data_IF_145708872730
#
_entry.id   IF_145708872730
#
_cell.length_a   1.000
_cell.length_b   1.000
_cell.length_c   1.000
_cell.angle_alpha   90.00
_cell.angle_beta   90.00
_cell.angle_gamma   90.00
#
_symmetry.space_group_name_H-M   'P 1'
#
loop_
_entity.id
_entity.type
_entity.pdbx_description
1 polymer ?
#
# COMPACT_ATOMS: atom_id res chain seq x y z
N UNK A 1 -29.83 1.52 -1.04
CA UNK A 1 -28.80 2.47 -0.27
C UNK A 1 -27.84 1.85 -0.81
N UNK A 2 -26.76 2.52 -2.12
CA UNK A 2 -25.51 1.91 -2.85
C UNK A 2 -24.85 2.83 -2.51
N UNK A 3 -24.14 3.00 -1.23
CA UNK A 3 -22.96 4.12 -0.91
C UNK A 3 -21.49 3.45 -1.42
N UNK A 4 -20.98 2.21 -1.40
CA UNK A 4 -20.14 1.58 -1.72
C UNK A 4 -19.29 1.64 -3.33
N UNK A 5 -20.39 2.01 -3.97
CA UNK A 5 -19.89 1.72 -5.34
C UNK A 5 -18.88 2.69 -6.04
N UNK A 6 -18.80 4.23 -5.47
CA UNK A 6 -18.22 5.54 -6.26
C UNK A 6 -16.81 5.43 -5.27
N UNK A 7 -16.17 5.22 -4.49
CA UNK A 7 -14.87 5.44 -4.16
C UNK A 7 -13.78 4.76 -4.79
N UNK A 8 -13.95 5.04 -6.60
CA UNK A 8 -13.15 4.63 -7.50
C UNK A 8 -12.03 6.26 -7.11
N UNK A 9 -11.11 6.28 -5.57
CA UNK A 9 -10.39 7.38 -5.11
C UNK A 9 -8.64 6.71 -5.97
N UNK A 10 -8.64 6.26 -6.96
CA UNK A 10 -7.46 5.82 -7.57
C UNK A 10 -7.42 5.97 -9.25
N UNK A 11 -6.84 7.60 -9.25
CA UNK A 11 -6.08 8.24 -10.27
C UNK A 11 -5.00 9.12 -10.19
N UNK A 12 -4.89 9.97 -9.13
CA UNK A 12 -4.45 11.19 -9.08
C UNK A 12 -3.15 11.01 -8.27
N UNK A 13 -2.90 10.03 -7.36
CA UNK A 13 -1.52 9.74 -6.99
C UNK A 13 -1.00 8.43 -8.08
N UNK A 14 -1.40 8.05 -9.15
CA UNK A 14 -0.75 7.16 -10.40
C UNK A 14 -0.18 7.98 -11.04
N UNK A 15 -1.14 9.00 -11.45
CA UNK A 15 -0.84 10.01 -12.48
C UNK A 15 0.10 10.93 -11.93
N UNK A 16 0.28 11.19 -10.93
CA UNK A 16 1.08 11.96 -10.27
C UNK A 16 2.64 11.54 -10.39
N UNK A 17 3.00 9.59 -10.04
CA UNK A 17 3.97 9.09 -10.35
C UNK A 17 3.98 9.04 -11.67
N UNK A 18 3.09 8.41 -12.86
CA UNK A 18 3.31 8.41 -14.35
C UNK A 18 4.36 9.80 -14.85
N UNK A 19 3.79 10.78 -14.39
CA UNK A 19 3.82 12.26 -14.70
C UNK A 19 6.01 12.73 -14.08
N UNK A 20 6.04 12.06 -13.00
CA UNK A 20 7.50 12.25 -12.36
C UNK A 20 8.46 11.05 -13.32
N UNK A 21 7.85 9.96 -13.40
CA UNK A 21 8.54 9.01 -14.02
C UNK A 21 8.98 9.43 -15.79
N UNK A 22 7.72 9.94 -16.33
CA UNK A 22 8.29 10.58 -17.26
C UNK A 22 9.31 11.81 -17.97
N UNK A 23 8.75 12.90 -16.31
CA UNK A 23 9.65 14.03 -16.51
C UNK A 23 11.30 13.39 -16.23
N UNK A 24 11.42 12.54 -15.16
CA UNK A 24 12.79 12.07 -14.87
C UNK A 24 13.80 11.29 -16.48
N UNK A 25 12.45 10.83 -17.03
CA UNK A 25 13.24 10.07 -18.15
C UNK A 25 13.61 11.23 -19.40
N UNK A 26 13.03 12.19 -19.36
CA UNK A 26 12.80 13.25 -20.27
C UNK A 26 14.03 13.71 -20.26
N UNK A 27 14.67 14.54 -18.36
CA UNK A 27 15.58 15.46 -18.13
C UNK A 27 17.20 15.09 -18.50
N UNK A 28 17.67 14.03 -18.64
CA UNK A 28 18.84 13.63 -19.80
C UNK A 28 18.87 13.94 -21.13
N UNK A 29 17.58 13.73 -22.11
CA UNK A 29 17.81 13.96 -23.23
C UNK A 29 17.56 15.24 -23.20
N UNK A 30 16.73 16.08 -22.35
CA UNK A 30 17.07 17.65 -22.43
C UNK A 30 18.52 18.31 -22.25
N UNK A 31 19.17 17.66 -21.57
CA UNK A 31 20.45 18.23 -20.92
C UNK A 31 21.33 17.47 -22.21
N UNK A 32 21.37 16.66 -22.64
CA UNK A 32 21.78 16.28 -23.50
C UNK A 32 22.04 17.20 -25.14
N UNK A 33 20.75 17.16 -25.52
CA UNK A 33 20.10 17.97 -26.82
C UNK A 33 20.62 19.75 -26.32
N UNK A 34 20.67 19.80 -25.17
CA UNK A 34 21.00 21.33 -24.56
C UNK A 34 22.57 21.66 -24.77
N UNK A 35 23.11 20.91 -25.17
CA UNK A 35 24.87 20.38 -24.60
C UNK A 35 25.27 20.58 -26.69
N UNK A 36 24.48 19.72 -27.18
CA UNK A 36 25.05 19.20 -28.36
C UNK A 36 24.41 20.29 -29.37
N UNK A 37 23.69 21.35 -29.01
CA UNK A 37 22.47 22.36 -29.33
C UNK A 37 23.63 23.50 -29.54
N UNK A 38 24.09 23.48 -28.43
CA UNK A 38 25.44 24.48 -28.20
C UNK A 38 26.79 24.32 -29.61
N UNK A 39 26.54 23.20 -29.82
CA UNK A 39 28.20 22.93 -30.43
C UNK A 39 27.19 23.16 -31.87
N UNK A 40 26.33 22.50 -32.56
CA UNK A 40 25.68 22.53 -33.28
C UNK A 40 24.63 23.13 -34.46
N UNK A 41 24.68 24.98 -34.35
CA UNK A 41 23.91 25.65 -35.12
C UNK A 41 23.01 25.54 -36.51
N UNK A 42 23.74 24.82 -37.35
CA UNK A 42 23.79 24.66 -38.86
C UNK A 42 22.76 24.04 -39.38
N UNK A 43 21.82 23.12 -38.96
CA UNK A 43 21.08 22.02 -39.07
C UNK A 43 19.53 22.16 -38.67
N UNK A 44 18.50 22.85 -39.54
CA UNK A 44 17.29 23.26 -39.59
C UNK A 44 16.48 21.27 -38.13
N UNK A 45 16.82 20.48 -39.13
CA UNK A 45 16.36 19.28 -38.47
C UNK A 45 16.33 19.00 -36.79
N UNK A 46 17.28 19.38 -36.15
CA UNK A 46 17.90 19.49 -34.85
C UNK A 46 16.75 20.54 -34.04
N UNK A 47 16.47 21.81 -34.87
CA UNK A 47 15.53 22.77 -34.50
C UNK A 47 14.09 22.38 -33.78
N UNK A 48 13.85 21.54 -34.81
CA UNK A 48 12.36 20.69 -34.62
C UNK A 48 12.52 19.38 -33.62
N UNK A 49 13.69 18.67 -33.27
CA UNK A 49 13.38 17.81 -31.98
C UNK A 49 13.94 18.62 -30.81
N UNK A 50 14.88 19.63 -31.36
CA UNK A 50 14.73 20.42 -30.14
C UNK A 50 13.51 20.79 -29.28
N UNK A 51 12.71 21.78 -30.19
CA UNK A 51 11.04 22.56 -29.48
C UNK A 51 10.32 21.39 -29.46
N UNK A 52 10.23 19.96 -29.90
CA UNK A 52 9.08 19.06 -29.25
C UNK A 52 9.79 18.47 -27.97
N UNK A 53 10.87 18.13 -28.03
CA UNK A 53 11.51 17.51 -26.54
C UNK A 53 11.54 19.14 -25.56
N UNK A 54 11.33 20.03 -25.92
CA UNK A 54 11.44 20.98 -24.66
C UNK A 54 9.69 21.53 -24.14
N UNK A 55 8.75 21.37 -25.17
CA UNK A 55 7.25 21.65 -25.54
C UNK A 55 6.93 20.26 -24.27
N UNK A 56 7.56 19.38 -25.00
CA UNK A 56 7.26 18.03 -24.38
C UNK A 56 7.81 18.39 -22.51
N UNK A 57 8.92 18.60 -22.29
CA UNK A 57 9.04 19.10 -20.82
C UNK A 57 8.23 19.99 -20.05
N UNK A 58 7.94 20.60 -20.68
CA UNK A 58 6.49 22.23 -20.28
C UNK A 58 5.61 21.23 -20.11
N UNK A 59 5.27 20.19 -21.10
CA UNK A 59 3.88 20.05 -20.88
C UNK A 59 3.69 18.95 -19.27
N UNK A 60 4.69 17.80 -19.47
CA UNK A 60 4.81 17.03 -18.39
C UNK A 60 4.81 17.50 -17.01
N UNK A 61 5.48 19.14 -16.78
CA UNK A 61 5.76 19.74 -15.76
C UNK A 61 4.81 20.21 -15.21
N UNK A 62 4.14 20.48 -16.28
CA UNK A 62 2.80 21.70 -16.33
C UNK A 62 1.48 20.56 -15.54
N UNK A 63 1.97 19.59 -16.06
CA UNK A 63 0.89 18.23 -15.97
C UNK A 63 1.17 17.72 -14.85
N UNK A 64 2.55 17.53 -13.97
CA UNK A 64 2.99 17.32 -12.51
C UNK A 64 2.68 18.21 -11.85
N UNK A 65 2.37 19.61 -11.70
CA UNK A 65 2.36 20.68 -10.92
C UNK A 65 0.76 20.47 -11.30
N UNK A 66 -0.25 20.52 -12.23
CA UNK A 66 -1.40 20.66 -12.05
C UNK A 66 -2.20 19.31 -11.59
N UNK A 67 -1.65 18.40 -11.11
CA UNK A 67 -1.61 16.96 -10.53
C UNK A 67 -1.02 17.33 -8.78
N UNK A 68 -0.38 18.10 -8.15
CA UNK A 68 -0.13 18.42 -7.07
C UNK A 68 -1.21 19.41 -6.40
N UNK A 69 -2.08 20.31 -6.88
CA UNK A 69 -3.04 21.11 -6.94
C UNK A 69 -4.36 20.64 -7.23
N UNK A 70 -4.44 19.38 -8.14
CA UNK A 70 -5.76 18.97 -8.83
C UNK A 70 -6.37 18.27 -7.46
N UNK A 71 -5.36 17.45 -6.53
CA UNK A 71 -5.40 16.52 -5.50
C UNK A 71 -6.17 17.43 -4.51
N UNK A 72 -7.28 17.60 -4.54
CA UNK A 72 -8.52 18.55 -3.85
C UNK A 72 -8.46 18.31 -1.95
N UNK A 73 -7.41 19.42 -1.61
CA UNK A 73 -8.12 19.82 0.06
C UNK A 73 -9.17 19.15 0.34
N UNK A 74 -9.63 17.72 1.03
CA UNK A 74 -10.86 17.81 1.42
C UNK A 74 -11.07 18.95 3.01
N UNK A 75 -11.63 19.96 2.65
CA UNK A 75 -11.61 20.85 3.95
C UNK A 75 -12.46 20.08 4.74
N UNK A 76 -12.02 20.00 6.06
CA UNK A 76 -12.37 20.13 7.15
C UNK A 76 -14.08 20.22 7.18
N UNK A 77 -15.02 19.65 6.86
CA UNK A 77 -16.46 19.33 7.67
C UNK A 77 -16.04 19.07 8.86
N UNK A 78 -16.40 20.29 9.88
CA UNK A 78 -16.17 20.05 11.44
C UNK A 78 -17.59 19.52 11.59
N UNK A 79 -16.82 18.08 11.84
CA UNK A 79 -17.54 16.70 12.30
C UNK A 79 -17.01 17.25 14.29
N UNK A 80 -17.97 17.65 14.61
CA UNK A 80 -18.77 17.74 15.92
C UNK A 80 -17.23 17.07 17.15
N UNK A 81 -16.62 17.23 17.02
CA UNK A 81 -15.72 16.32 17.97
C UNK A 81 -14.47 17.47 18.11
N UNK A 82 -13.79 17.61 19.38
CA UNK A 82 -12.88 18.49 19.82
C UNK A 82 -12.11 18.53 19.60
N UNK A 83 -11.17 17.32 18.91
CA UNK A 83 -9.62 17.27 18.30
C UNK A 83 -10.04 17.13 16.67
N UNK A 84 -8.84 17.68 16.01
CA UNK A 84 -8.62 17.38 14.38
C UNK A 84 -8.30 16.26 14.63
N UNK A 85 -8.79 15.15 13.15
CA UNK A 85 -8.25 13.83 12.74
C UNK A 85 -7.07 14.25 12.07
N UNK A 86 -5.83 12.83 11.90
CA UNK A 86 -4.82 13.28 11.30
C UNK A 86 -4.77 14.21 10.21
N UNK A 87 -3.58 15.03 9.55
CA UNK A 87 -3.65 15.38 8.26
C UNK A 87 -3.52 14.79 6.92
N UNK A 88 -3.14 14.04 7.34
CA UNK A 88 -2.63 12.72 6.61
C UNK A 88 -3.47 11.76 5.54
N UNK A 89 -4.55 12.16 6.13
CA UNK A 89 -5.72 11.16 5.51
C UNK A 89 -6.39 12.06 4.35
N UNK A 90 -6.05 13.80 4.52
CA UNK A 90 -6.81 14.32 3.90
C UNK A 90 -5.99 15.68 3.02
N UNK A 91 -4.64 15.64 2.94
CA UNK A 91 -3.28 16.10 2.51
C UNK A 91 -3.08 15.66 1.27
N UNK A 92 -2.84 16.60 0.44
CA UNK A 92 -1.96 15.94 -1.08
C UNK A 92 -0.83 15.12 -1.23
N UNK A 93 -1.04 14.41 -2.16
CA UNK A 93 -0.43 12.91 -2.36
C UNK A 93 1.32 13.05 -2.01
N UNK A 94 1.83 14.45 -2.77
CA UNK A 94 3.50 15.15 -2.50
C UNK A 94 3.70 15.81 -0.79
N UNK A 95 2.25 16.24 -0.38
CA UNK A 95 2.33 16.47 1.57
C UNK A 95 2.78 15.09 2.11
N UNK A 96 2.16 13.75 1.80
CA UNK A 96 2.45 12.70 2.63
C UNK A 96 3.50 11.95 1.92
N UNK A 97 4.44 11.71 0.62
CA UNK A 97 5.42 11.46 0.74
C UNK A 97 6.43 12.60 1.27
N UNK A 98 6.08 14.19 1.47
CA UNK A 98 7.30 14.56 1.89
C UNK A 98 7.07 15.03 3.58
N UNK A 99 6.28 14.24 4.03
CA UNK A 99 5.70 14.52 5.34
C UNK A 99 5.27 15.99 5.72
N UNK A 100 4.73 16.68 5.02
CA UNK A 100 4.58 18.51 5.69
C UNK A 100 3.70 18.67 6.20
N UNK A 101 2.42 18.17 6.23
CA UNK A 101 1.97 18.06 7.21
C UNK A 101 2.05 17.57 8.49
N UNK A 102 3.52 16.93 9.23
CA UNK A 102 4.05 17.22 10.08
C UNK A 102 4.39 18.37 10.76
N UNK A 103 5.13 19.55 9.87
CA UNK A 103 5.86 20.03 10.08
C UNK A 103 5.35 21.19 11.10
N UNK A 104 3.83 21.38 10.81
CA UNK A 104 3.03 22.20 11.87
C UNK A 104 2.67 22.02 13.40
N UNK A 105 2.98 20.89 13.24
CA UNK A 105 2.73 20.30 14.85
C UNK A 105 4.34 20.26 15.13
N UNK A 106 5.24 20.09 14.55
CA UNK A 106 6.53 19.67 15.22
C UNK A 106 7.46 21.58 15.26
N UNK A 107 6.47 22.37 15.07
CA UNK A 107 7.11 24.22 14.99
C UNK A 107 6.21 24.41 16.43
N UNK A 108 4.85 24.09 16.43
CA UNK A 108 3.89 23.90 17.04
C UNK A 108 4.55 23.14 18.73
N UNK A 109 5.26 22.12 18.65
CA UNK A 109 6.24 21.66 19.95
C UNK A 109 7.13 22.42 19.99
N UNK A 110 7.85 22.83 18.89
CA UNK A 110 9.14 23.45 19.67
C UNK A 110 8.82 25.16 20.33
N UNK A 111 7.52 26.12 20.16
CA UNK A 111 7.09 26.78 21.00
C UNK A 111 6.14 26.89 22.04
N UNK A 112 5.92 25.53 21.91
CA UNK A 112 5.36 25.53 23.37
C UNK A 112 5.24 23.87 23.64
N UNK A 113 5.21 23.23 24.66
CA UNK A 113 5.14 21.84 24.99
C UNK A 113 3.45 21.21 24.80
N UNK A 114 3.52 20.10 23.95
CA UNK A 114 2.50 19.40 23.51
C UNK A 114 1.27 19.04 24.48
N UNK A 115 0.51 19.48 24.29
CA UNK A 115 -0.51 18.39 25.36
C UNK A 115 -1.37 17.44 24.58
N UNK A 116 -1.67 16.91 25.15
CA UNK A 116 -2.89 15.57 24.57
C UNK A 116 -3.81 15.87 23.65
N UNK A 117 -4.45 17.51 24.06
CA UNK A 117 -5.55 17.80 23.25
C UNK A 117 -4.94 18.41 21.98
N UNK A 118 -3.41 18.75 21.43
CA UNK A 118 -3.09 19.47 20.81
C UNK A 118 -2.85 18.27 19.31
N UNK A 119 -2.55 17.14 20.09
CA UNK A 119 -2.42 15.86 19.47
C UNK A 119 -3.43 15.76 18.44
N UNK A 120 -3.20 15.25 17.15
CA UNK A 120 -4.57 14.57 16.06
C UNK A 120 -4.91 14.03 16.45
N UNK A 121 -6.32 13.17 16.06
CA UNK A 121 -6.85 11.83 16.36
C UNK A 121 -6.28 10.75 15.17
N UNK A 122 -5.95 9.94 15.48
CA UNK A 122 -6.25 8.67 14.88
C UNK A 122 -7.30 8.20 14.33
N UNK A 123 -7.11 7.79 12.87
CA UNK A 123 -8.49 7.55 12.03
C UNK A 123 -8.96 6.49 12.21
N UNK A 124 -10.45 6.15 11.95
CA UNK A 124 -11.07 4.92 12.88
C UNK A 124 -10.66 3.30 12.01
N UNK A 125 -10.17 3.62 10.87
CA UNK A 125 -9.28 2.38 10.19
C UNK A 125 -7.82 1.62 11.09
N UNK A 126 -6.94 2.97 11.58
CA UNK A 126 -5.93 2.51 11.83
C UNK A 126 -5.65 2.11 13.43
N UNK A 127 -7.37 2.67 14.22
CA UNK A 127 -7.23 2.15 15.49
C UNK A 127 -7.29 0.64 16.43
N UNK A 128 -6.77 0.39 17.51
CA UNK A 128 -6.24 -0.87 17.81
C UNK A 128 -7.90 -1.86 17.76
N UNK A 129 -8.94 -0.99 17.96
CA UNK A 129 -10.17 -2.00 17.80
C UNK A 129 -10.48 -2.27 16.69
N UNK A 130 -9.95 -1.57 15.45
CA UNK A 130 -10.51 -2.02 13.98
C UNK A 130 -9.62 -3.33 13.48
N UNK A 131 -8.14 -2.73 14.21
CA UNK A 131 -6.69 -3.53 13.39
C UNK A 131 -7.24 -4.85 14.09
N UNK A 132 -7.73 -4.78 15.19
CA UNK A 132 -7.85 -6.35 16.16
C UNK A 132 -8.78 -6.81 15.49
N UNK A 133 -10.31 -6.36 15.08
CA UNK A 133 -11.55 -6.53 14.57
C UNK A 133 -10.85 -7.67 13.12
N UNK A 134 -10.22 -6.84 12.17
CA UNK A 134 -9.33 -6.98 10.94
C UNK A 134 -9.01 -9.27 11.18
N UNK A 135 -8.14 -8.66 12.36
CA UNK A 135 -7.06 -9.66 12.54
C UNK A 135 -8.08 -11.46 12.74
N UNK A 136 -8.98 -10.80 13.69
CA UNK A 136 -10.33 -12.08 14.79
C UNK A 136 -10.66 -12.41 13.11
N UNK A 137 -11.43 -11.28 12.48
CA UNK A 137 -12.29 -11.96 11.71
C UNK A 137 -11.33 -12.45 10.50
N UNK A 138 -9.93 -12.24 9.73
CA UNK A 138 -9.03 -13.63 8.92
C UNK A 138 -8.87 -14.71 9.82
N UNK A 139 -8.92 -14.87 11.22
CA UNK A 139 -8.95 -15.89 12.21
C UNK A 139 -9.83 -16.98 11.98
N UNK A 140 -11.07 -16.41 12.56
CA UNK A 140 -12.42 -16.83 12.14
C UNK A 140 -12.69 -17.58 11.18
N UNK A 141 -12.63 -16.85 9.55
CA UNK A 141 -12.31 -17.47 8.70
C UNK A 141 -11.08 -18.40 7.97
N UNK A 142 -10.44 -18.54 8.36
CA UNK A 142 -9.09 -19.38 8.64
C UNK A 142 -9.62 -20.94 9.32
N UNK A 143 -10.27 -20.49 10.46
CA UNK A 143 -10.59 -22.07 11.23
C UNK A 143 -11.84 -22.04 10.94
N UNK A 144 -12.38 -21.68 10.36
CA UNK A 144 -14.07 -22.51 9.36
C UNK A 144 -13.88 -22.92 8.57
N UNK A 145 -12.60 -22.76 7.85
CA UNK A 145 -11.98 -23.59 6.37
C UNK A 145 -11.14 -24.89 6.80
N UNK A 146 -10.33 -24.62 7.71
CA UNK A 146 -9.45 -25.52 8.61
C UNK A 146 -10.17 -26.90 9.08
N UNK A 147 -11.49 -25.91 9.85
CA UNK A 147 -12.34 -27.64 10.29
C UNK A 147 -13.33 -28.23 8.71
N UNK A 148 -13.77 -27.47 7.97
CA UNK A 148 -14.26 -27.91 7.08
C UNK A 148 -13.79 -29.01 6.16
N UNK A 149 -11.87 -28.59 6.27
CA UNK A 149 -10.94 -29.51 5.41
C UNK A 149 -10.74 -30.81 6.00
N UNK A 150 -10.72 -30.42 7.84
CA UNK A 150 -10.49 -31.67 8.90
C UNK A 150 -12.00 -32.56 8.44
N UNK A 151 -12.84 -32.37 8.44
CA UNK A 151 -14.61 -32.80 8.14
C UNK A 151 -13.97 -33.84 6.78
N UNK A 152 -13.93 -33.05 5.71
CA UNK A 152 -14.00 -33.73 4.36
C UNK A 152 -12.98 -34.77 4.13
N UNK A 153 -11.82 -34.80 4.71
CA UNK A 153 -10.68 -35.60 5.07
C UNK A 153 -11.33 -36.64 6.10
N UNK A 154 -11.48 -36.84 7.32
CA UNK A 154 -12.18 -37.69 7.70
C UNK A 154 -13.49 -38.18 7.18
N UNK A 155 -14.29 -37.78 6.49
CA UNK A 155 -14.91 -38.36 5.42
C UNK A 155 -14.93 -39.20 4.28
N UNK A 156 -13.57 -38.80 3.83
CA UNK A 156 -13.05 -39.58 2.36
C UNK A 156 -12.05 -40.84 3.10
N UNK A 157 -11.33 -40.23 4.38
CA UNK A 157 -11.02 -41.62 5.25
C UNK A 157 -11.84 -42.64 5.54
N UNK A 158 -13.06 -42.45 6.19
CA UNK A 158 -14.12 -43.22 6.33
C UNK A 158 -14.16 -44.01 5.73
N UNK A 159 -14.75 -43.65 4.29
CA UNK A 159 -15.00 -44.40 2.77
C UNK A 159 -13.64 -44.85 2.70
N UNK A 160 -12.79 -44.82 2.22
CA UNK A 160 -11.83 -45.82 2.06
C UNK A 160 -11.22 -46.98 2.95
N UNK A 161 -11.53 -47.03 4.38
CA UNK A 161 -11.60 -47.62 5.48
C UNK A 161 -13.06 -48.90 4.84
N UNK A 162 -13.93 -47.77 4.47
CA UNK A 162 -15.11 -49.10 4.15
C UNK A 162 -15.19 -49.81 3.25
N UNK A 163 -14.24 -49.68 2.21
CA UNK A 163 -14.22 -50.35 1.60
C UNK A 163 -12.92 -51.13 1.40
N UNK A 164 -11.98 -50.61 2.52
CA UNK A 164 -11.02 -51.88 3.03
C UNK A 164 -11.41 -52.88 4.07
N UNK A 165 -12.40 -51.80 4.79
CA UNK A 165 -13.02 -53.24 5.54
C UNK A 165 -14.01 -54.16 5.32
N UNK A 166 -14.63 -54.19 3.75
CA UNK A 166 -15.15 -55.63 3.43
C UNK A 166 -14.31 -56.44 3.49
N UNK A 167 -13.00 -56.56 3.89
CA UNK A 167 -12.11 -57.45 3.36
C UNK A 167 -11.73 -58.48 4.69
N UNK A 168 -11.62 -57.77 6.19
CA UNK A 168 -11.17 -57.63 7.72
C UNK A 168 -11.99 -57.17 8.38
N UNK A 169 -13.40 -57.90 8.69
CA UNK A 169 -13.92 -57.83 10.13
C UNK A 169 -13.71 -58.25 11.63
N UNK A 170 -12.97 -57.50 12.08
CA UNK A 170 -13.20 -57.57 13.53
C UNK A 170 -12.10 -56.47 14.13
N UNK A 171 -12.22 -55.25 14.43
CA UNK A 171 -11.72 -54.66 15.92
C UNK A 171 -12.41 -53.44 15.72
N UNK A 172 -12.42 -52.57 16.56
CA UNK A 172 -13.45 -51.91 17.10
C UNK A 172 -13.29 -50.23 16.71
N UNK A 173 -14.17 -49.36 16.32
CA UNK A 173 -13.94 -47.81 15.85
C UNK A 173 -13.07 -47.21 16.79
N UNK A 174 -12.01 -46.59 16.64
CA UNK A 174 -11.40 -45.54 17.56
C UNK A 174 -11.81 -44.31 17.17
N UNK A 175 -12.72 -43.91 17.96
CA UNK A 175 -13.41 -42.07 18.31
C UNK A 175 -11.90 -41.13 17.57
N UNK A 176 -12.01 -40.61 16.79
CA UNK A 176 -11.27 -39.64 16.04
C UNK A 176 -12.06 -38.63 16.47
N UNK A 177 -12.10 -38.24 17.54
CA UNK A 177 -12.64 -36.73 17.69
C UNK A 177 -11.65 -35.92 18.84
N UNK A 178 -10.58 -35.56 18.16
CA UNK A 178 -9.32 -34.97 18.71
C UNK A 178 -10.02 -33.02 18.30
N UNK A 179 -10.42 -32.34 19.61
CA UNK A 179 -10.23 -31.25 19.60
C UNK A 179 -8.77 -30.40 18.64
N UNK A 180 -8.68 -29.73 17.77
CA UNK A 180 -8.05 -29.12 17.44
C UNK A 180 -7.00 -28.38 18.15
N UNK A 181 -5.34 -29.30 18.64
CA UNK A 181 -4.49 -28.88 19.18
C UNK A 181 -4.32 -27.61 19.46
N UNK A 182 -3.68 -26.97 20.92
CA UNK A 182 -3.26 -25.82 21.28
C UNK A 182 -2.05 -24.98 20.26
N UNK A 183 -1.08 -25.87 19.81
CA UNK A 183 -0.22 -25.91 18.64
C UNK A 183 -0.88 -25.39 17.66
N UNK A 184 -1.59 -26.16 16.68
CA UNK A 184 -2.49 -25.45 15.66
C UNK A 184 -2.76 -24.06 15.50
N UNK A 185 -3.50 -23.52 16.81
CA UNK A 185 -3.97 -22.20 17.11
C UNK A 185 -2.82 -21.29 17.16
N UNK A 186 -1.83 -21.29 17.45
CA UNK A 186 -0.53 -20.96 16.93
C UNK A 186 -0.12 -20.34 15.26
N UNK A 187 0.10 -21.29 14.68
CA UNK A 187 0.02 -21.74 13.26
C UNK A 187 -1.02 -20.56 12.36
N UNK A 188 -2.18 -20.50 12.53
CA UNK A 188 -2.82 -20.00 12.35
C UNK A 188 -3.16 -18.71 12.76
N UNK A 189 -2.72 -18.05 14.08
CA UNK A 189 -2.18 -17.21 13.95
C UNK A 189 -1.27 -16.00 13.32
N UNK A 190 -0.03 -16.67 12.32
CA UNK A 190 0.32 -16.43 11.60
C UNK A 190 0.14 -16.24 10.45
N UNK A 191 -0.42 -17.09 10.09
CA UNK A 191 -1.43 -16.99 8.70
C UNK A 191 -2.58 -15.83 8.49
N UNK A 192 -3.03 -15.99 9.86
CA UNK A 192 -3.97 -14.53 9.77
C UNK A 192 -3.87 -13.18 9.97
N UNK A 193 -2.12 -13.00 10.66
CA UNK A 193 -1.73 -11.66 10.72
C UNK A 193 -0.96 -11.41 9.29
N UNK A 194 -0.54 -12.45 8.88
CA UNK A 194 0.09 -11.86 7.70
C UNK A 194 -1.14 -12.12 6.41
N UNK A 195 -1.73 -13.17 6.45
CA UNK A 195 -3.46 -12.59 5.44
C UNK A 195 -3.90 -11.51 5.65
N UNK A 196 -3.61 -10.22 6.77
CA UNK A 196 -4.02 -9.18 6.99
C UNK A 196 -3.91 -8.02 7.18
N UNK A 197 -2.31 -8.36 6.08
CA UNK A 197 -0.61 -6.88 6.37
C UNK A 197 -0.41 -7.29 5.35
N UNK A 198 -0.65 -7.97 4.47
CA UNK A 198 0.23 -8.59 3.35
C UNK A 198 0.25 -7.46 2.54
N UNK A 199 -0.66 -7.20 2.12
CA UNK A 199 -0.65 -5.74 1.33
C UNK A 199 0.59 -4.66 2.01
N UNK A 200 0.15 -4.11 2.79
CA UNK A 200 1.33 -3.10 4.12
C UNK A 200 2.48 -3.60 3.64
N UNK A 201 3.10 -5.21 4.15
CA UNK A 201 3.98 -5.76 3.69
C UNK A 201 4.69 -5.29 2.38
N UNK A 202 4.02 -6.02 1.67
CA UNK A 202 4.24 -5.99 -0.03
C UNK A 202 4.91 -4.76 -0.56
N UNK A 203 3.97 -3.90 -0.03
CA UNK A 203 4.29 -1.85 -0.25
C UNK A 203 5.59 -1.60 -0.23
N UNK A 204 5.61 -1.57 1.48
CA UNK A 204 7.07 -1.63 2.25
C UNK A 204 8.09 -2.29 1.73
N UNK A 205 8.04 -3.80 1.58
CA UNK A 205 9.28 -4.06 0.85
C UNK A 205 9.26 -3.80 -0.69
N UNK A 206 8.63 -3.76 -1.55
CA UNK A 206 8.84 -2.83 -3.03
C UNK A 206 9.56 -1.51 -2.53
N UNK A 207 9.36 -0.75 -1.44
CA UNK A 207 10.04 0.66 -1.19
C UNK A 207 11.56 0.69 -1.14
N UNK A 208 11.60 -0.94 -0.28
CA UNK A 208 12.91 -0.90 0.24
C UNK A 208 13.86 -1.30 -0.80
N UNK A 209 12.99 -2.03 -1.83
CA UNK A 209 14.35 -2.97 -2.63
C UNK A 209 14.34 -2.09 -3.81
N UNK A 210 13.50 -0.63 -3.77
CA UNK A 210 13.55 0.24 -4.84
C UNK A 210 15.25 0.87 -4.54
N UNK A 211 15.00 1.27 -3.19
CA UNK A 211 16.00 1.82 -2.47
C UNK A 211 17.60 1.58 -1.70
N UNK A 212 17.23 -0.01 -2.11
CA UNK A 212 18.30 -1.22 -1.96
C UNK A 212 19.10 -0.77 -3.84
N UNK A 213 18.27 -0.70 -4.32
CA UNK A 213 18.77 -0.56 -6.44
C UNK A 213 19.70 1.48 -6.49
N UNK A 214 18.59 2.07 -5.88
CA UNK A 214 19.46 3.16 -5.62
C UNK A 214 21.22 3.24 -4.90
N UNK A 215 21.01 1.79 -3.89
CA UNK A 215 22.28 2.35 -3.10
C UNK A 215 23.40 1.12 -4.03
N UNK A 216 23.33 0.79 -4.57
CA UNK A 216 23.35 -0.20 -5.88
C UNK A 216 24.03 0.34 -7.03
N UNK A 217 23.78 1.77 -7.15
CA UNK A 217 24.08 2.51 -8.37
C UNK A 217 25.21 3.87 -7.95
N UNK A 218 24.67 4.04 -6.42
CA UNK A 218 25.96 5.07 -6.14
C UNK A 218 27.50 4.98 -6.18
N UNK A 219 27.80 3.57 -5.99
CA UNK A 219 29.04 3.12 -6.35
C UNK A 219 29.81 3.16 -7.73
N UNK A 220 28.62 3.12 -8.69
CA UNK A 220 28.71 3.25 -9.87
C UNK A 220 28.87 4.27 -10.43
N UNK A 221 28.74 5.42 -10.10
CA UNK A 221 28.61 6.48 -10.87
C UNK A 221 30.02 7.74 -10.32
N UNK A 222 30.89 7.20 -9.26
CA UNK A 222 31.81 7.90 -8.86
C UNK A 222 33.08 7.09 -9.16
#
# INVERSE_FOLDING_TARGET
MNYDRLKSVYSSGLLFVFWLVVSLVIVPNVIVYSVNFQQQIKSTKLWTEAACIWLHFIVALGSFIANCFAEKYIPIETISDERPIVPEVYVSFPSRIFCTWVTSLILRGYKKPLTENDCWQLPISERTVTVAHQVQNCMKGINTRTTNISYENISIANRTEDENRNSLNDLPLIDIKKPLSKYQKKTIFWHALFGAFIDKIIAGGLIKFVHDLFQLTGPLIL
#
